data_IF_828734200148
#
_entry.id   IF_828734200148
#
_cell.length_a   1.000
_cell.length_b   1.000
_cell.length_c   1.000
_cell.angle_alpha   90.00
_cell.angle_beta   90.00
_cell.angle_gamma   90.00
#
_symmetry.space_group_name_H-M   'P 1'
#
loop_
_entity.id
_entity.type
_entity.pdbx_description
1 polymer ?
#
# COMPACT_ATOMS: atom_id res chain seq x y z
N UNK A 1 14.58 11.88 -4.05
CA UNK A 1 13.98 11.19 -3.96
C UNK A 1 13.00 11.45 -2.53
N UNK A 2 11.24 12.03 -2.78
CA UNK A 2 10.77 12.42 -1.85
C UNK A 2 10.16 11.11 -1.34
N UNK A 3 11.00 11.05 0.27
CA UNK A 3 10.82 9.67 0.74
C UNK A 3 9.10 9.80 0.96
N UNK A 4 7.66 9.69 0.51
CA UNK A 4 6.86 8.77 1.38
C UNK A 4 7.01 8.24 2.15
N UNK A 5 7.30 8.76 4.11
CA UNK A 5 6.93 8.24 4.87
C UNK A 5 6.31 7.16 5.33
N UNK A 6 6.12 5.85 4.46
CA UNK A 6 4.73 5.21 4.89
C UNK A 6 4.23 4.74 6.35
N UNK A 7 3.38 4.90 6.92
CA UNK A 7 3.08 4.88 8.21
C UNK A 7 2.82 3.04 8.30
N UNK A 8 3.38 2.00 8.57
CA UNK A 8 3.09 0.76 9.02
C UNK A 8 3.04 0.35 10.27
N UNK A 9 1.30 -0.11 10.62
CA UNK A 9 1.34 -0.19 12.13
C UNK A 9 1.65 -1.86 11.88
N UNK A 10 2.40 -2.50 12.92
CA UNK A 10 2.48 -3.97 13.11
C UNK A 10 3.23 -4.34 14.48
N UNK A 11 3.36 -5.71 14.60
CA UNK A 11 4.62 -6.41 15.97
C UNK A 11 5.93 -5.83 15.40
N UNK A 12 6.28 -4.89 16.38
CA UNK A 12 7.61 -3.87 16.10
C UNK A 12 8.96 -5.57 16.18
N UNK A 13 9.69 -4.92 15.51
CA UNK A 13 11.16 -5.28 15.20
C UNK A 13 11.62 -5.45 15.66
N UNK A 14 11.92 -4.69 16.98
CA UNK A 14 12.98 -4.31 18.07
C UNK A 14 12.41 -4.40 19.44
N UNK A 15 11.64 -5.26 19.85
CA UNK A 15 11.21 -5.57 21.46
C UNK A 15 11.92 -6.57 21.78
N UNK A 16 12.63 -6.42 22.96
CA UNK A 16 13.71 -7.35 24.01
C UNK A 16 12.62 -8.22 24.71
N UNK A 17 12.47 -9.45 23.92
CA UNK A 17 11.37 -10.47 24.55
C UNK A 17 9.97 -10.58 24.30
N UNK A 18 10.00 -11.70 23.89
CA UNK A 18 8.44 -12.26 23.05
C UNK A 18 7.05 -11.70 24.31
N UNK A 19 6.40 -11.22 23.73
CA UNK A 19 4.90 -11.04 24.42
C UNK A 19 4.28 -10.33 23.00
N UNK A 20 3.32 -11.38 22.78
CA UNK A 20 2.12 -10.73 22.19
C UNK A 20 1.20 -9.37 22.67
N UNK A 21 1.28 -8.07 22.17
CA UNK A 21 0.61 -7.54 22.10
C UNK A 21 0.57 -5.88 21.94
N UNK A 22 2.05 -5.84 21.40
CA UNK A 22 1.85 -3.92 21.16
C UNK A 22 2.01 -3.60 19.81
N UNK A 23 1.19 -2.97 19.19
CA UNK A 23 1.38 -2.61 17.82
C UNK A 23 2.48 -1.45 18.04
N UNK A 24 2.90 -1.19 16.78
CA UNK A 24 4.13 -0.10 16.83
C UNK A 24 4.09 0.68 15.15
N UNK A 25 3.98 1.73 15.50
CA UNK A 25 3.97 2.72 14.05
C UNK A 25 5.24 3.19 13.64
N UNK A 26 5.94 2.99 12.23
CA UNK A 26 6.71 2.87 11.81
C UNK A 26 6.70 3.89 10.58
N UNK A 27 7.73 3.59 9.83
CA UNK A 27 8.48 4.54 8.72
C UNK A 27 9.02 3.65 7.97
N UNK A 28 8.44 2.40 7.36
CA UNK A 28 9.54 1.52 6.77
C UNK A 28 10.03 2.79 5.05
N UNK A 29 10.57 1.88 4.60
CA UNK A 29 10.98 2.05 2.84
C UNK A 29 9.42 1.48 2.36
N UNK A 30 9.10 2.43 1.18
CA UNK A 30 7.97 1.68 0.33
C UNK A 30 9.21 0.92 -0.92
N UNK A 31 8.56 -0.32 -1.13
CA UNK A 31 9.65 -1.43 -1.95
C UNK A 31 10.31 -2.21 -0.75
N UNK A 32 9.69 -3.08 -0.55
CA UNK A 32 10.34 -4.56 0.24
C UNK A 32 11.87 -4.91 -0.20
N UNK A 33 12.44 -5.35 0.21
CA UNK A 33 13.65 -5.69 0.11
C UNK A 33 13.34 -7.18 1.13
N UNK A 34 13.53 -8.28 0.39
CA UNK A 34 13.30 -9.28 0.81
C UNK A 34 14.66 -9.60 1.95
N UNK A 35 14.62 -10.58 2.93
CA UNK A 35 15.55 -10.69 3.67
C UNK A 35 16.88 -11.65 3.18
N UNK A 36 16.59 -12.26 2.19
CA UNK A 36 17.64 -13.23 1.25
C UNK A 36 18.17 -12.77 0.58
N UNK A 37 17.62 -10.98 0.16
CA UNK A 37 18.24 -10.30 -1.22
C UNK A 37 19.94 -10.34 -0.72
N UNK A 38 21.11 -10.15 -1.54
CA UNK A 38 21.82 -10.43 -1.47
C UNK A 38 22.93 -9.43 -2.49
N UNK A 39 21.87 -8.59 -3.06
CA UNK A 39 22.55 -7.05 -4.45
C UNK A 39 23.03 -5.95 -3.55
N UNK A 40 24.25 -5.19 -4.62
CA UNK A 40 24.15 -3.81 -3.70
C UNK A 40 22.73 -2.91 -3.94
N UNK A 41 22.19 -2.88 -5.07
CA UNK A 41 20.75 -2.35 -5.37
C UNK A 41 19.87 -2.84 -4.63
N UNK A 42 19.08 -1.79 -4.17
CA UNK A 42 17.06 -2.39 -3.80
C UNK A 42 17.25 -3.13 -5.15
N UNK A 43 16.07 -4.01 -5.16
CA UNK A 43 15.13 -4.75 -6.02
C UNK A 43 14.23 -3.64 -6.26
N UNK A 44 13.78 -3.85 -7.54
CA UNK A 44 12.98 -3.39 -8.68
C UNK A 44 11.53 -3.28 -8.21
N UNK A 45 10.54 -2.87 -8.58
CA UNK A 45 8.75 -3.27 -8.72
C UNK A 45 8.47 -3.63 -7.69
N UNK A 46 9.13 -4.00 -6.25
CA UNK A 46 8.32 -4.42 -5.18
C UNK A 46 7.49 -3.74 -3.87
N UNK A 47 7.23 -2.58 -4.72
CA UNK A 47 6.16 -1.87 -3.74
C UNK A 47 4.39 -2.16 -3.66
N UNK A 48 4.08 -3.04 -4.75
CA UNK A 48 3.32 -3.51 -4.72
C UNK A 48 3.04 -5.20 -4.60
N UNK A 49 2.35 -5.87 -3.82
CA UNK A 49 2.41 -7.49 -4.04
C UNK A 49 1.03 -7.66 -4.53
N UNK A 50 0.62 -8.61 -5.33
CA UNK A 50 -0.30 -9.14 -6.21
C UNK A 50 -1.14 -10.16 -5.07
N UNK A 51 -2.11 -9.95 -4.87
CA UNK A 51 -2.66 -10.93 -3.73
C UNK A 51 -3.37 -12.53 -4.15
N UNK A 52 -2.90 -12.36 -5.41
CA UNK A 52 -4.03 -13.93 -6.60
C UNK A 52 -2.52 -14.32 -6.30
N UNK A 53 -1.60 -14.16 -6.27
CA UNK A 53 0.05 -14.63 -6.58
C UNK A 53 1.15 -14.70 -5.30
N UNK A 54 0.86 -13.92 -4.54
CA UNK A 54 1.80 -13.29 -3.73
C UNK A 54 2.38 -14.61 -2.65
N UNK A 55 1.69 -15.63 -2.38
CA UNK A 55 2.13 -16.84 -1.69
C UNK A 55 3.03 -17.84 -2.29
N UNK A 56 2.94 -17.69 -3.76
CA UNK A 56 3.93 -18.74 -4.34
C UNK A 56 5.07 -17.58 -4.78
N UNK A 57 5.04 -16.83 -4.45
CA UNK A 57 6.38 -15.71 -4.84
C UNK A 57 7.61 -15.41 -3.75
N UNK A 58 8.74 -16.03 -4.15
CA UNK A 58 9.71 -15.87 -2.63
C UNK A 58 9.51 -14.11 -2.17
N UNK A 59 9.47 -13.41 -3.09
CA UNK A 59 9.80 -11.71 -2.96
C UNK A 59 8.46 -11.87 -1.56
N UNK A 60 7.43 -12.51 -1.20
CA UNK A 60 6.50 -12.46 -0.51
C UNK A 60 5.96 -13.03 0.22
N UNK A 61 5.56 -14.45 -0.06
CA UNK A 61 5.47 -15.55 0.80
C UNK A 61 6.00 -15.34 2.10
N UNK A 62 7.16 -14.94 2.48
CA UNK A 62 7.39 -15.48 3.56
C UNK A 62 6.50 -14.00 4.46
N UNK A 63 6.69 -12.82 3.75
CA UNK A 63 6.03 -11.82 4.47
C UNK A 63 4.22 -11.42 4.77
N UNK A 64 3.53 -12.53 3.75
CA UNK A 64 2.69 -12.84 3.75
C UNK A 64 1.84 -13.83 4.75
N UNK A 65 3.23 -15.08 5.16
CA UNK A 65 2.56 -15.70 6.16
C UNK A 65 3.01 -15.08 7.69
N UNK A 66 3.86 -14.08 7.88
CA UNK A 66 4.03 -13.54 9.39
C UNK A 66 4.50 -12.41 10.01
N UNK A 67 4.96 -11.42 8.54
CA UNK A 67 4.87 -10.05 8.93
C UNK A 67 4.29 -9.35 7.53
N UNK A 68 2.99 -8.95 8.52
CA UNK A 68 1.91 -8.35 7.95
C UNK A 68 1.72 -6.84 8.89
N UNK A 69 1.19 -6.21 7.76
CA UNK A 69 0.95 -4.78 8.69
C UNK A 69 -0.20 -3.61 8.03
N UNK A 70 -1.02 -3.01 8.69
CA UNK A 70 -1.73 -2.09 8.11
C UNK A 70 -0.68 -0.72 7.70
N UNK A 71 -1.40 -0.41 6.92
CA UNK A 71 -1.05 0.76 5.66
C UNK A 71 -1.89 1.85 5.68
N UNK A 72 -2.26 2.71 7.31
CA UNK A 72 -3.13 3.75 7.06
C UNK A 72 -2.95 4.93 6.38
N UNK A 73 -4.25 5.44 5.79
CA UNK A 73 -4.43 6.46 4.96
C UNK A 73 -5.58 7.03 4.58
N UNK A 74 -5.46 8.17 3.95
CA UNK A 74 -7.08 9.07 3.58
C UNK A 74 -7.97 8.34 2.52
N UNK A 75 -6.78 7.84 1.26
CA UNK A 75 -6.99 7.18 0.29
C UNK A 75 -6.09 6.95 -0.48
N UNK A 76 -6.09 6.88 -1.87
CA UNK A 76 -4.97 6.45 -3.02
C UNK A 76 -5.29 7.47 -3.86
N UNK A 77 -4.23 7.88 -4.59
CA UNK A 77 -4.90 8.17 -5.66
C UNK A 77 -4.45 7.19 -6.96
N UNK A 78 -5.13 7.31 -8.40
CA UNK A 78 -5.19 6.35 -9.66
C UNK A 78 -5.30 7.44 -10.66
N UNK A 79 -4.30 6.97 -11.94
CA UNK A 79 -4.75 7.39 -13.21
C UNK A 79 -5.35 6.66 -14.17
N UNK A 80 -6.58 7.52 -14.43
CA UNK A 80 -7.07 6.76 -15.66
C UNK A 80 -6.96 6.77 -17.05
N UNK A 81 -6.85 5.34 -16.67
CA UNK A 81 -6.00 5.23 -18.72
C UNK A 81 -6.80 5.76 -19.35
N UNK A 82 -8.37 5.86 -19.37
CA UNK A 82 -8.66 6.14 -21.01
C UNK A 82 -9.34 7.71 -20.60
N UNK A 83 -8.95 8.62 -20.19
CA UNK A 83 -9.26 9.87 -19.53
C UNK A 83 -8.17 10.54 -20.06
N UNK A 84 -8.07 11.54 -20.79
CA UNK A 84 -6.81 12.57 -20.69
C UNK A 84 -7.08 13.73 -20.85
N UNK A 85 -6.37 14.46 -19.60
CA UNK A 85 -6.74 16.23 -19.68
C UNK A 85 -5.55 17.11 -20.08
N UNK A 86 -5.77 18.05 -19.78
CA UNK A 86 -4.39 19.35 -19.98
C UNK A 86 -3.29 19.62 -18.51
N UNK A 87 -2.13 19.35 -18.27
CA UNK A 87 -1.48 20.11 -17.22
C UNK A 87 -1.19 21.76 -16.82
N UNK A 88 -0.68 22.29 -16.16
CA UNK A 88 -0.80 23.73 -16.36
C UNK A 88 0.64 24.21 -17.25
N UNK A 89 1.43 23.09 -17.70
CA UNK A 89 2.13 23.19 -18.95
C UNK A 89 1.32 22.90 -20.41
N UNK A 90 0.27 22.35 -20.50
CA UNK A 90 -0.38 22.44 -21.40
C UNK A 90 -0.72 20.73 -22.09
N UNK A 91 0.58 20.13 -21.60
CA UNK A 91 1.19 18.77 -21.97
C UNK A 91 -0.22 17.50 -21.46
N UNK A 92 -0.64 17.17 -22.36
CA UNK A 92 -2.03 15.66 -22.26
C UNK A 92 -0.92 14.70 -21.41
N UNK A 93 -2.24 14.62 -20.44
CA UNK A 93 -2.03 13.57 -19.08
C UNK A 93 -2.92 12.90 -18.96
N UNK A 94 -2.70 11.55 -18.55
CA UNK A 94 -3.73 10.96 -17.40
C UNK A 94 -4.41 11.74 -16.25
N UNK A 95 -5.99 11.82 -16.69
CA UNK A 95 -6.42 12.32 -15.65
C UNK A 95 -6.81 11.26 -14.12
N UNK A 96 -6.03 12.37 -13.23
CA UNK A 96 -5.60 11.73 -11.62
C UNK A 96 -7.04 11.55 -11.05
N UNK A 97 -7.56 10.63 -10.24
CA UNK A 97 -8.57 10.29 -9.78
C UNK A 97 -7.84 10.60 -7.88
N UNK A 98 -8.93 10.86 -6.96
CA UNK A 98 -8.44 10.71 -5.41
C UNK A 98 -9.70 9.35 -5.30
N UNK A 99 -9.27 8.57 -4.92
CA UNK A 99 -10.18 7.57 -4.36
C UNK A 99 -10.22 6.94 -3.33
N UNK A 100 -11.62 7.26 -1.72
CA UNK A 100 -11.49 6.82 -0.40
C UNK A 100 -13.19 6.06 -0.20
N UNK A 101 -13.21 5.69 1.07
CA UNK A 101 -14.52 5.43 1.56
C UNK A 101 -15.44 6.98 1.59
N UNK A 102 -16.96 6.52 1.45
CA UNK A 102 -17.57 7.62 1.53
C UNK A 102 -17.87 8.34 2.93
N UNK A 103 -17.57 6.79 4.24
CA UNK A 103 -17.99 7.48 5.71
C UNK A 103 -16.84 7.33 6.25
N UNK A 104 -15.42 7.48 5.59
CA UNK A 104 -14.44 6.98 6.55
C UNK A 104 -13.38 8.31 6.30
N UNK A 105 -12.75 8.68 7.29
CA UNK A 105 -11.65 9.57 6.68
C UNK A 105 -10.50 8.65 6.95
N UNK A 106 -10.11 7.66 7.01
CA UNK A 106 -9.19 6.71 7.36
C UNK A 106 -9.55 5.28 6.52
N UNK A 107 -8.90 4.96 5.43
CA UNK A 107 -8.56 3.49 5.27
C UNK A 107 -7.33 2.97 5.52
N UNK A 108 -7.10 1.37 6.03
CA UNK A 108 -6.31 0.50 6.14
C UNK A 108 -5.94 -0.47 4.93
N UNK A 109 -5.33 -0.37 4.25
CA UNK A 109 -4.13 -1.34 3.32
C UNK A 109 -4.00 -2.51 3.82
N UNK A 110 -3.98 -3.75 3.71
CA UNK A 110 -2.69 -4.91 3.45
C UNK A 110 -1.73 -4.61 3.22
N UNK A 111 -0.73 -4.30 4.07
CA UNK A 111 0.59 -4.08 3.87
C UNK A 111 1.44 -5.85 3.79
N UNK A 112 2.53 -5.73 3.56
CA UNK A 112 4.10 -6.88 3.85
C UNK A 112 4.70 -5.95 4.68
N UNK A 113 5.66 -6.42 5.26
CA UNK A 113 7.34 -5.87 5.65
C UNK A 113 8.21 -6.65 6.08
N UNK A 114 9.09 -5.99 5.70
CA UNK A 114 10.46 -6.90 6.24
C UNK A 114 12.00 -6.32 6.58
N UNK A 115 12.59 -7.07 7.49
CA UNK A 115 13.92 -6.26 7.61
C UNK A 115 14.75 -7.36 6.83
N UNK A 116 15.71 -6.25 6.12
CA UNK A 116 16.67 -6.62 5.68
C UNK A 116 17.95 -6.43 5.88
N UNK A 117 19.05 -7.21 6.16
CA UNK A 117 20.50 -6.90 6.80
C UNK A 117 21.43 -6.52 5.58
N UNK A 118 22.13 -5.64 5.67
CA UNK A 118 23.50 -5.73 4.88
C UNK A 118 24.85 -5.85 5.17
N UNK A 119 25.50 -6.26 4.40
CA UNK A 119 26.80 -7.26 5.15
C UNK A 119 27.67 -6.23 6.07
N UNK A 120 27.43 -4.81 5.68
CA UNK A 120 28.06 -3.65 6.76
C UNK A 120 27.19 -3.34 8.04
N UNK A 121 26.04 -4.17 8.37
CA UNK A 121 25.26 -4.44 9.62
C UNK A 121 24.51 -3.25 9.54
N UNK A 122 24.05 -2.49 8.35
CA UNK A 122 22.76 -1.98 7.91
C UNK A 122 21.80 -2.50 8.08
N UNK A 123 20.52 -2.11 8.96
CA UNK A 123 18.98 -2.65 8.61
C UNK A 123 18.09 -1.97 8.01
N UNK A 124 17.74 -2.34 7.16
CA UNK A 124 16.23 -1.69 6.25
C UNK A 124 15.06 -2.44 6.21
N UNK A 125 14.70 -1.70 7.33
CA UNK A 125 12.86 -2.07 7.25
C UNK A 125 12.08 -1.83 6.18
N UNK A 126 11.73 -2.04 5.37
CA UNK A 126 10.87 -1.78 4.63
C UNK A 126 9.39 -2.49 4.02
N UNK A 127 8.58 -1.98 3.43
CA UNK A 127 6.87 -2.84 3.26
C UNK A 127 6.78 -2.25 1.62
N UNK A 128 5.67 -3.00 1.36
CA UNK A 128 4.59 -3.40 0.22
C UNK A 128 3.86 -3.53 0.64
N UNK A 129 2.71 -2.68 -0.38
CA UNK A 129 1.45 -3.05 -0.55
C UNK A 129 0.61 -3.84 -1.00
N UNK A 130 -0.47 -4.81 -0.45
CA UNK A 130 -0.84 -5.71 -1.55
C UNK A 130 -2.09 -5.28 -2.38
N UNK A 131 -2.35 -5.85 -3.71
CA UNK A 131 -3.10 -5.38 -4.76
C UNK A 131 -3.72 -6.41 -5.32
N UNK A 132 -5.18 -5.97 -5.56
CA UNK A 132 -6.13 -7.38 -6.13
C UNK A 132 -7.08 -6.72 -7.26
N UNK A 133 -7.06 -7.42 -8.06
CA UNK A 133 -8.29 -6.35 -9.27
C UNK A 133 -9.24 -5.99 -9.04
N UNK A 134 -9.08 -4.55 -9.54
CA UNK A 134 -10.24 -3.34 -9.37
C UNK A 134 -12.16 -3.45 -9.29
N UNK A 135 -12.28 -3.56 -7.98
CA UNK A 135 -13.83 -4.00 -8.05
C UNK A 135 -14.30 -2.75 -9.06
N UNK A 136 -15.88 -3.43 -9.32
CA UNK A 136 -16.70 -2.20 -10.90
C UNK A 136 -16.09 -1.14 -10.06
N UNK A 137 -16.71 -0.74 -8.98
CA UNK A 137 -16.24 0.86 -8.79
C UNK A 137 -15.22 1.89 -8.83
N UNK A 138 -14.05 0.90 -9.53
CA UNK A 138 -12.89 1.43 -9.56
C UNK A 138 -12.20 1.12 -10.95
N UNK A 139 -13.10 -0.13 -11.72
CA UNK A 139 -12.57 -0.84 -12.80
C UNK A 139 -12.64 0.46 -14.30
N UNK A 140 -13.24 1.46 -13.69
CA UNK A 140 -13.34 2.31 -15.29
C UNK A 140 -12.32 3.06 -15.03
N UNK A 141 -11.09 3.12 -13.90
CA UNK A 141 -9.95 4.51 -13.78
C UNK A 141 -9.14 3.47 -14.05
N UNK A 142 -8.93 2.31 -13.19
CA UNK A 142 -7.58 1.49 -13.44
C UNK A 142 -8.34 -0.20 -13.22
N UNK A 143 -7.70 -1.18 -13.76
CA UNK A 143 -7.27 -2.64 -13.71
C UNK A 143 -7.17 -3.24 -12.58
N UNK A 144 -6.29 -2.69 -12.01
CA UNK A 144 -5.96 -2.96 -10.19
C UNK A 144 -6.39 -1.97 -8.98
N UNK A 145 -6.29 -2.28 -7.79
CA UNK A 145 -6.57 -1.70 -6.72
C UNK A 145 -5.91 -2.15 -5.71
N UNK A 146 -5.61 -1.26 -4.71
CA UNK A 146 -5.00 -1.61 -3.30
C UNK A 146 -6.01 -2.74 -2.27
N UNK A 147 -5.63 -3.40 -1.94
CA UNK A 147 -6.51 -4.39 -0.85
C UNK A 147 -6.49 -3.37 0.39
N UNK A 148 -7.76 -3.06 0.54
CA UNK A 148 -8.69 -2.24 1.72
C UNK A 148 -9.25 -3.17 2.62
N UNK A 149 -8.51 -3.51 4.01
CA UNK A 149 -8.95 -4.31 5.21
C UNK A 149 -10.26 -3.75 5.57
N UNK A 150 -11.14 -4.88 6.07
CA UNK A 150 -12.69 -4.18 7.01
C UNK A 150 -11.96 -4.27 8.36
N UNK A 151 -12.25 -3.59 9.08
CA UNK A 151 -11.91 -3.33 10.38
C UNK A 151 -11.57 -4.61 11.47
N UNK A 152 -12.61 -5.59 10.92
CA UNK A 152 -12.80 -6.77 11.23
C UNK A 152 -11.64 -7.66 11.04
N UNK A 153 -11.09 -7.85 9.76
CA UNK A 153 -9.62 -8.65 9.95
C UNK A 153 -8.74 -7.87 10.43
N UNK A 154 -8.61 -6.88 10.83
CA UNK A 154 -7.09 -6.10 11.50
C UNK A 154 -6.66 -7.32 12.34
N UNK A 155 -7.42 -8.14 13.31
CA UNK A 155 -6.39 -8.32 14.17
C UNK A 155 -6.11 -9.53 13.61
N UNK A 156 -6.94 -10.56 12.70
CA UNK A 156 -6.39 -11.95 11.71
C UNK A 156 -5.17 -11.53 11.05
N UNK A 157 -5.20 -10.48 10.25
CA UNK A 157 -4.33 -9.90 9.20
C UNK A 157 -3.34 -9.48 9.83
N UNK A 158 -3.03 -9.03 11.67
CA UNK A 158 -1.85 -8.32 12.13
C UNK A 158 -1.06 -9.44 13.15
N UNK A 159 -1.79 -10.64 13.26
CA UNK A 159 -0.86 -11.45 14.18
C UNK A 159 -0.24 -12.76 13.41
N UNK A 160 0.60 -13.03 13.67
CA UNK A 160 1.80 -13.85 12.67
C UNK A 160 1.32 -15.23 13.35
N UNK A 161 0.65 -15.60 14.25
CA UNK A 161 -0.44 -16.98 14.54
C UNK A 161 -1.19 -16.95 13.54
N UNK A 162 -1.69 -16.37 13.20
CA UNK A 162 -3.59 -16.60 12.01
C UNK A 162 -2.89 -17.29 10.81
N UNK A 163 -4.27 -18.44 10.86
CA UNK A 163 -3.92 -19.61 10.09
C UNK A 163 -4.24 -19.02 8.25
N UNK A 164 -3.36 -19.47 7.69
CA UNK A 164 -3.34 -19.54 6.11
C UNK A 164 -4.69 -18.72 5.85
N UNK A 165 -5.93 -20.16 5.63
CA UNK A 165 -6.99 -19.57 5.61
C UNK A 165 -7.93 -18.56 5.91
N UNK A 166 -7.37 -17.84 7.41
CA UNK A 166 -8.15 -16.76 7.97
C UNK A 166 -7.23 -15.50 6.98
N UNK A 167 -6.29 -15.16 6.62
CA UNK A 167 -5.13 -14.51 6.13
C UNK A 167 -5.88 -14.71 4.77
N UNK A 168 -6.18 -15.64 3.99
CA UNK A 168 -7.18 -15.45 2.40
C UNK A 168 -8.38 -14.86 2.84
N UNK A 169 -8.78 -15.67 3.67
CA UNK A 169 -10.59 -15.16 3.60
C UNK A 169 -10.51 -13.36 4.15
N UNK A 170 -9.34 -12.87 4.80
CA UNK A 170 -8.79 -11.55 4.86
C UNK A 170 -8.59 -10.04 3.76
N UNK A 171 -8.49 -11.09 2.79
CA UNK A 171 -7.78 -10.48 1.75
C UNK A 171 -9.50 -10.91 0.64
N UNK A 172 -9.83 -11.66 0.48
CA UNK A 172 -11.16 -11.92 -0.14
C UNK A 172 -12.17 -10.99 0.00
N UNK A 173 -12.61 -10.79 1.59
CA UNK A 173 -13.46 -9.99 2.14
C UNK A 173 -12.80 -8.63 2.25
N UNK A 174 -12.26 -8.18 1.22
CA UNK A 174 -11.20 -6.63 1.62
C UNK A 174 -12.47 -5.99 0.34
N UNK A 175 -12.69 -4.94 1.25
CA UNK A 175 -13.70 -3.64 1.14
C UNK A 175 -13.50 -3.67 -0.57
N UNK A 176 -14.87 -3.38 -1.16
CA UNK A 176 -14.72 -3.63 -2.94
C UNK A 176 -15.91 -2.26 -3.37
N UNK A 177 -16.39 -1.23 -2.19
CA UNK A 177 -17.06 0.26 -3.15
C UNK A 177 -16.76 1.21 -2.78
N UNK A 178 -16.26 1.93 -3.23
CA UNK A 178 -15.28 3.38 -2.82
C UNK A 178 -16.05 4.38 -3.65
N UNK A 179 -16.05 5.56 -3.25
CA UNK A 179 -16.15 6.68 -3.96
C UNK A 179 -14.75 7.20 -5.13
N UNK A 180 -14.71 7.81 -5.78
CA UNK A 180 -13.71 8.55 -6.36
C UNK A 180 -14.31 9.59 -7.19
N UNK A 181 -13.64 10.84 -7.16
CA UNK A 181 -13.71 11.92 -7.71
C UNK A 181 -12.46 12.55 -8.16
N UNK A 182 -12.56 13.48 -9.56
CA UNK A 182 -11.01 13.94 -10.51
C UNK A 182 -10.23 15.02 -9.80
N UNK A 183 -9.17 14.69 -9.92
CA UNK A 183 -7.95 15.62 -9.17
C UNK A 183 -7.37 16.38 -9.69
N UNK A 184 -6.41 17.32 -9.37
CA UNK A 184 -5.64 18.35 -9.65
C UNK A 184 -4.42 17.82 -10.29
N UNK A 185 -3.98 18.09 -11.53
CA UNK A 185 -2.36 16.95 -12.17
C UNK A 185 -1.42 17.63 -11.52
N UNK A 186 -1.71 18.31 -10.46
CA UNK A 186 -0.44 18.73 -10.07
C UNK A 186 0.33 17.56 -9.00
N UNK A 187 -0.79 16.53 -8.68
CA UNK A 187 -0.34 15.11 -8.04
C UNK A 187 0.53 14.46 -8.96
N UNK A 188 0.91 15.01 -9.66
CA UNK A 188 1.81 14.11 -10.48
C UNK A 188 3.60 14.48 -10.27
N UNK A 189 3.67 15.77 -9.31
CA UNK A 189 4.72 15.72 -8.91
C UNK A 189 4.95 15.50 -7.78
N UNK A 190 5.27 14.44 -7.24
CA UNK A 190 5.58 13.94 -6.07
C UNK A 190 6.74 15.00 -4.94
N UNK A 191 6.88 16.12 -5.49
CA UNK A 191 7.07 17.79 -4.28
C UNK A 191 5.80 18.33 -4.16
N UNK A 192 4.90 17.86 -4.78
CA UNK A 192 3.73 18.74 -3.83
C UNK A 192 3.19 18.22 -3.13
N UNK A 193 2.64 19.05 -1.68
CA UNK A 193 2.63 18.28 -0.66
C UNK A 193 1.49 19.24 0.23
N UNK A 194 0.10 19.51 0.07
CA UNK A 194 -0.81 20.26 0.58
C UNK A 194 -1.70 19.68 -0.01
N UNK A 195 -2.92 20.38 1.06
CA UNK A 195 -4.39 19.97 1.07
C UNK A 195 -5.58 19.90 -0.60
N UNK A 196 -5.05 20.78 -0.87
CA UNK A 196 -5.85 21.16 -2.67
C UNK A 196 -5.61 19.64 -3.41
N UNK A 197 -4.50 18.74 -3.28
CA UNK A 197 -4.27 17.23 -3.66
C UNK A 197 -5.52 16.60 -3.70
N UNK A 198 -6.15 17.04 -2.57
CA UNK A 198 -7.39 16.06 -2.50
C UNK A 198 -8.68 16.81 -3.11
N UNK A 199 -8.43 17.87 -3.43
CA UNK A 199 -9.93 18.79 -3.16
C UNK A 199 -10.59 18.22 -5.33
N UNK A 200 -11.62 18.46 -5.39
CA UNK A 200 -12.25 17.60 -6.77
C UNK A 200 -11.89 19.02 -7.75
N UNK A 201 -11.43 18.83 -8.63
CA UNK A 201 -10.70 19.38 -9.85
C UNK A 201 -12.38 20.00 -10.79
N UNK A 202 -12.52 20.82 -11.19
CA UNK A 202 -13.00 20.78 -12.14
C UNK A 202 -12.96 20.56 -13.50
N UNK A 203 -12.81 19.76 -14.54
CA UNK A 203 -12.49 19.35 -15.60
C UNK A 203 -12.11 20.94 -16.41
N UNK A 204 -11.14 20.86 -16.97
CA UNK A 204 -10.84 22.24 -17.49
C UNK A 204 -10.88 21.82 -19.36
#
# INVERSE_FOLDING_TARGET
>A
MASLHFIAVGPGPYGPGNDAGHLELNGPRWGLIPHWWKKDVSPSLTFNARSEDAIEKPTWRHSLRSMRCLMPARGWYEWNENEQVRNEGGRKVKQPYFISLPDSDVIAFAGLWAVWQGQDGAQVLSCALMSKTAAPSIAHIHDRMPVVLKQEHFAAWLDPKTQRQDVQESLSDALSDFMSYPVSTKVNNARNDFPELLEPSTPI
#
